data_IF_204312505712
#
_entry.id   IF_204312505712
#
_cell.length_a   1.000
_cell.length_b   1.000
_cell.length_c   1.000
_cell.angle_alpha   90.00
_cell.angle_beta   90.00
_cell.angle_gamma   90.00
#
_symmetry.space_group_name_H-M   'P 1'
#
loop_
_entity.id
_entity.type
_entity.pdbx_description
1 polymer ?
#
# COMPACT_ATOMS: atom_id res chain seq x y z
N UNK A 1 37.46 4.12 -10.42
CA UNK A 1 36.59 3.06 -10.19
C UNK A 1 35.53 3.62 -9.47
N UNK A 2 34.26 3.45 -9.85
CA UNK A 2 33.02 4.46 -8.79
C UNK A 2 32.96 2.95 -7.65
N UNK A 3 32.84 3.18 -6.32
CA UNK A 3 32.23 2.92 -5.24
C UNK A 3 30.61 2.64 -5.46
N UNK A 4 30.37 1.30 -5.49
CA UNK A 4 29.04 1.05 -5.50
C UNK A 4 28.40 1.33 -4.35
N UNK A 5 27.73 2.79 -3.58
CA UNK A 5 27.07 3.33 -2.52
C UNK A 5 26.03 2.43 -2.39
N UNK A 6 25.80 1.51 -1.87
CA UNK A 6 24.75 1.04 -1.03
C UNK A 6 23.27 1.99 -0.93
N UNK A 7 22.23 2.49 -1.58
CA UNK A 7 21.77 3.16 -1.38
C UNK A 7 21.04 2.48 0.20
N UNK A 8 21.10 2.63 1.49
CA UNK A 8 20.33 2.55 2.74
C UNK A 8 19.04 2.70 1.80
N UNK A 9 18.14 2.65 1.46
CA UNK A 9 16.72 2.78 1.33
C UNK A 9 16.04 2.13 3.36
N UNK A 10 16.29 2.94 3.99
CA UNK A 10 15.94 3.54 5.42
C UNK A 10 13.89 2.43 4.88
N UNK A 11 13.42 1.92 5.87
CA UNK A 11 12.04 1.71 5.07
C UNK A 11 10.56 2.73 5.01
N UNK A 12 11.16 3.18 3.83
CA UNK A 12 9.68 4.14 3.68
C UNK A 12 8.43 3.53 3.82
N UNK A 13 8.26 2.11 3.49
CA UNK A 13 6.59 1.22 3.79
C UNK A 13 7.42 0.51 5.22
N UNK A 14 6.60 0.36 5.88
CA UNK A 14 6.04 -0.88 6.56
C UNK A 14 5.52 -1.75 5.86
N UNK A 15 5.32 -3.38 6.00
CA UNK A 15 4.38 -3.95 5.76
C UNK A 15 3.65 -4.85 6.77
N UNK A 16 2.41 -4.90 6.69
CA UNK A 16 1.32 -5.43 7.43
C UNK A 16 1.43 -7.08 7.06
N UNK A 17 1.46 -8.00 7.85
CA UNK A 17 1.31 -9.10 7.32
C UNK A 17 -0.67 -9.48 8.04
N UNK A 18 -1.37 -9.97 7.03
CA UNK A 18 -2.40 -10.30 7.03
C UNK A 18 -2.68 -11.88 7.44
N UNK A 19 -1.47 -12.59 7.98
CA UNK A 19 -1.41 -13.60 9.24
C UNK A 19 -2.41 -14.78 7.81
N UNK A 20 -1.18 -15.43 7.26
CA UNK A 20 -1.58 -17.00 6.52
C UNK A 20 -0.27 -17.35 7.60
N UNK A 21 -0.32 -17.98 8.68
CA UNK A 21 0.47 -18.64 9.44
C UNK A 21 1.01 -19.80 8.73
N UNK A 22 2.45 -19.22 8.09
CA UNK A 22 3.36 -19.98 7.72
C UNK A 22 4.41 -20.45 9.07
N UNK A 23 3.85 -20.79 9.87
CA UNK A 23 4.97 -21.62 11.38
C UNK A 23 5.59 -22.87 10.31
N UNK A 24 6.37 -22.88 9.65
CA UNK A 24 7.49 -23.84 9.23
C UNK A 24 8.84 -23.53 9.72
N UNK A 25 9.18 -23.85 10.87
CA UNK A 25 10.46 -23.30 11.57
C UNK A 25 11.42 -23.98 10.47
N UNK A 26 12.77 -23.09 10.91
CA UNK A 26 13.98 -23.57 9.98
C UNK A 26 14.94 -23.12 11.04
N UNK A 27 15.12 -24.07 11.80
CA UNK A 27 16.72 -24.00 12.67
C UNK A 27 17.34 -24.69 11.40
N UNK A 28 18.11 -24.04 11.14
CA UNK A 28 19.47 -24.69 10.61
C UNK A 28 20.69 -23.46 9.89
N UNK A 29 21.37 -23.87 10.39
CA UNK A 29 22.97 -22.86 10.45
C UNK A 29 23.65 -22.43 9.19
N UNK A 30 24.51 -21.61 8.94
CA UNK A 30 25.36 -21.36 8.39
C UNK A 30 25.48 -21.39 7.20
N UNK A 31 24.80 -21.60 6.08
CA UNK A 31 24.52 -22.12 4.68
C UNK A 31 23.96 -21.45 3.58
N UNK A 32 24.34 -20.59 2.53
CA UNK A 32 24.09 -19.50 1.77
C UNK A 32 22.78 -20.20 1.14
N UNK A 33 21.24 -20.57 1.61
CA UNK A 33 20.35 -21.31 0.69
C UNK A 33 20.05 -20.51 -0.40
N UNK A 34 19.97 -21.03 -1.41
CA UNK A 34 19.90 -20.66 -2.79
C UNK A 34 18.73 -19.76 -2.17
N UNK A 35 18.08 -18.19 -3.03
CA UNK A 35 17.45 -17.51 -3.11
C UNK A 35 15.89 -18.94 -3.78
N UNK A 36 14.84 -19.18 -2.68
CA UNK A 36 13.79 -19.84 -3.53
C UNK A 36 13.39 -19.37 -4.69
N UNK A 37 13.43 -20.30 -5.99
CA UNK A 37 13.02 -19.78 -7.62
C UNK A 37 11.72 -19.31 -7.33
N UNK A 38 11.66 -18.41 -7.62
CA UNK A 38 10.13 -17.73 -8.02
C UNK A 38 8.81 -18.59 -8.79
N UNK A 39 7.95 -18.91 -7.75
CA UNK A 39 6.99 -20.11 -8.26
C UNK A 39 6.41 -19.08 -9.50
N UNK A 40 6.28 -19.83 -10.24
CA UNK A 40 5.54 -19.33 -11.19
C UNK A 40 3.63 -20.36 -11.47
N UNK A 41 2.41 -19.12 -11.63
CA UNK A 41 1.47 -19.84 -11.82
C UNK A 41 1.20 -20.44 -13.33
N UNK A 42 0.74 -21.36 -13.50
CA UNK A 42 0.58 -21.94 -15.10
C UNK A 42 -0.58 -22.44 -15.26
N UNK A 43 -1.70 -22.12 -16.09
CA UNK A 43 -2.72 -22.18 -16.80
C UNK A 43 -3.06 -22.72 -17.47
N UNK A 44 -3.55 -23.71 -18.08
CA UNK A 44 -3.80 -24.73 -19.17
C UNK A 44 -2.12 -24.45 -20.30
N UNK A 45 -1.33 -24.88 -19.80
CA UNK A 45 0.44 -24.91 -20.00
C UNK A 45 0.80 -23.29 -20.45
N UNK A 46 0.14 -22.36 -19.73
CA UNK A 46 0.71 -20.87 -19.71
C UNK A 46 1.16 -20.31 -18.64
N UNK A 47 2.56 -19.45 -18.66
CA UNK A 47 2.07 -18.84 -17.48
C UNK A 47 1.28 -17.26 -17.53
N UNK A 48 0.90 -17.56 -16.38
CA UNK A 48 -0.26 -16.42 -16.03
C UNK A 48 0.46 -15.57 -14.83
N UNK A 49 -0.07 -13.61 -15.25
CA UNK A 49 0.81 -12.92 -13.95
C UNK A 49 -0.34 -13.29 -13.03
N UNK A 50 0.33 -13.01 -11.91
CA UNK A 50 -0.44 -13.15 -10.80
C UNK A 50 -0.64 -11.59 -9.75
N UNK A 51 -1.62 -11.03 -9.74
CA UNK A 51 -1.90 -9.86 -9.20
C UNK A 51 -2.43 -10.07 -7.11
N UNK A 52 -1.87 -9.97 -6.42
CA UNK A 52 -2.98 -9.93 -4.87
C UNK A 52 -2.85 -8.34 -5.21
N UNK A 53 -4.26 -8.44 -4.39
CA UNK A 53 -4.86 -6.77 -4.69
C UNK A 53 -5.47 -6.65 -3.38
N UNK A 54 -5.03 -7.76 -2.36
CA UNK A 54 -5.47 -6.98 -0.58
C UNK A 54 -3.86 -7.48 -0.18
N UNK A 55 -3.38 -6.34 0.02
CA UNK A 55 -1.99 -6.23 0.40
C UNK A 55 -1.80 -5.01 1.50
N UNK A 56 -2.14 -5.17 2.56
CA UNK A 56 -1.84 -3.70 3.52
C UNK A 56 -0.04 -3.53 3.83
N UNK A 57 0.06 -1.91 3.42
CA UNK A 57 1.27 -1.54 4.25
C UNK A 57 1.02 -0.36 5.37
N UNK A 58 1.97 0.40 5.58
CA UNK A 58 1.44 1.30 6.34
C UNK A 58 3.24 2.65 6.20
N UNK A 59 2.95 3.76 5.92
CA UNK A 59 3.99 4.51 6.09
C UNK A 59 4.06 5.34 7.32
N UNK A 60 5.12 4.67 8.34
CA UNK A 60 5.56 5.38 9.54
C UNK A 60 5.39 6.63 9.69
N UNK A 61 6.05 7.43 8.93
CA UNK A 61 6.50 8.98 9.09
C UNK A 61 5.25 10.06 8.80
N UNK A 62 4.19 9.25 8.13
CA UNK A 62 2.79 9.95 8.20
C UNK A 62 2.15 9.74 9.40
N UNK A 63 1.87 8.23 9.85
CA UNK A 63 1.32 7.88 10.84
C UNK A 63 1.68 8.94 12.03
N UNK A 64 3.17 9.22 12.31
CA UNK A 64 3.04 9.96 13.07
C UNK A 64 2.87 11.51 13.25
N UNK A 65 2.82 11.99 12.28
CA UNK A 65 1.61 13.29 12.01
C UNK A 65 0.58 13.45 12.72
N UNK A 66 -0.61 12.36 12.80
CA UNK A 66 -1.48 12.05 13.20
C UNK A 66 -1.43 11.00 14.71
N UNK A 67 -0.43 11.36 14.86
CA UNK A 67 -0.19 10.55 16.23
C UNK A 67 -0.67 9.23 16.42
N UNK A 68 -0.69 8.39 15.41
CA UNK A 68 -0.81 7.26 14.98
C UNK A 68 0.10 5.90 15.73
N UNK A 69 -0.25 5.34 16.71
CA UNK A 69 0.54 4.15 16.80
C UNK A 69 0.60 3.46 15.89
N UNK A 70 1.67 2.44 15.66
CA UNK A 70 1.65 1.86 14.73
C UNK A 70 1.89 0.26 15.29
N UNK A 71 1.70 0.17 16.50
CA UNK A 71 1.58 -1.76 17.56
C UNK A 71 0.04 -1.57 17.36
N UNK A 72 0.06 -2.57 16.46
CA UNK A 72 -1.64 -3.41 16.87
C UNK A 72 -0.94 -4.61 17.57
N UNK A 73 -1.89 -5.52 18.03
CA UNK A 73 -1.90 -6.76 18.84
C UNK A 73 -1.90 -7.54 17.07
N UNK A 74 -1.32 -8.48 16.97
CA UNK A 74 -1.31 -9.29 16.09
C UNK A 74 -0.99 -9.14 14.61
N UNK A 75 -0.39 -8.24 14.58
CA UNK A 75 0.00 -7.34 13.28
C UNK A 75 1.85 -7.88 13.01
N UNK A 76 2.43 -8.95 11.93
CA UNK A 76 3.95 -8.95 11.58
C UNK A 76 4.07 -7.72 10.78
N UNK A 77 5.12 -7.16 11.05
CA UNK A 77 6.05 -6.12 10.24
C UNK A 77 6.93 -7.24 9.80
N UNK A 78 6.67 -7.12 7.98
CA UNK A 78 8.05 -7.47 7.17
C UNK A 78 8.84 -6.37 6.64
N UNK A 79 10.26 -6.82 6.36
CA UNK A 79 10.68 -5.64 5.37
C UNK A 79 10.58 -5.85 4.09
N UNK A 80 11.21 -5.02 2.89
CA UNK A 80 10.79 -5.54 1.45
C UNK A 80 11.25 -6.75 1.26
N UNK A 81 12.51 -7.25 1.45
CA UNK A 81 13.13 -8.74 1.10
C UNK A 81 12.33 -9.78 1.29
N UNK A 82 11.96 -9.54 2.92
CA UNK A 82 10.59 -10.91 3.06
C UNK A 82 9.94 -10.91 2.23
N UNK A 83 9.12 -9.82 2.36
CA UNK A 83 8.14 -9.73 1.01
C UNK A 83 7.94 -9.70 -0.16
N UNK A 84 8.75 -9.74 -0.67
CA UNK A 84 9.73 -9.87 -2.01
C UNK A 84 9.97 -11.59 -1.92
N UNK A 85 10.41 -12.66 -1.11
CA UNK A 85 10.43 -13.85 -0.88
C UNK A 85 9.06 -14.21 -0.81
N UNK A 86 8.08 -14.10 0.20
CA UNK A 86 6.86 -14.70 0.32
C UNK A 86 6.23 -14.45 -0.95
N UNK A 87 6.17 -13.65 -1.63
CA UNK A 87 5.35 -13.40 -3.17
C UNK A 87 6.15 -14.23 -3.81
N UNK A 88 7.71 -14.44 -4.52
CA UNK A 88 8.66 -15.38 -5.03
C UNK A 88 7.88 -16.57 -4.68
N UNK A 89 7.88 -17.14 -3.09
CA UNK A 89 7.21 -18.84 -2.73
C UNK A 89 5.59 -18.76 -3.48
N UNK A 90 5.08 -18.05 -3.07
CA UNK A 90 3.78 -17.92 -3.42
C UNK A 90 3.41 -18.11 -4.69
N UNK A 91 3.96 -17.02 -5.51
CA UNK A 91 3.76 -17.02 -7.13
C UNK A 91 2.87 -15.70 -7.11
N UNK A 92 2.60 -14.61 -6.34
CA UNK A 92 2.47 -13.60 -6.30
C UNK A 92 3.33 -12.65 -7.13
N UNK A 93 3.17 -12.18 -8.88
CA UNK A 93 4.03 -11.28 -9.46
C UNK A 93 4.04 -10.08 -8.89
N UNK A 94 2.49 -9.22 -8.62
CA UNK A 94 2.22 -8.13 -8.36
C UNK A 94 1.39 -7.90 -6.99
N UNK A 95 1.30 -6.86 -6.03
CA UNK A 95 0.81 -6.73 -4.98
C UNK A 95 0.57 -5.39 -5.51
N UNK A 96 -1.05 -5.12 -5.09
CA UNK A 96 -1.33 -3.47 -4.73
C UNK A 96 -1.50 -3.51 -3.29
N UNK A 97 -0.77 -2.42 -2.93
CA UNK A 97 -0.87 -1.97 -1.83
C UNK A 97 -1.64 -0.96 -1.16
N UNK A 98 -2.04 -1.28 -0.05
CA UNK A 98 -3.15 -0.22 0.15
C UNK A 98 -3.11 -0.08 2.03
N UNK A 99 -3.59 1.15 2.49
CA UNK A 99 -3.50 1.49 3.71
C UNK A 99 -4.85 1.50 4.30
N UNK A 100 -5.01 0.31 5.00
CA UNK A 100 -6.37 0.89 5.96
C UNK A 100 -6.48 2.46 6.28
N UNK A 101 -8.04 3.03 6.51
CA UNK A 101 -7.65 4.08 6.62
C UNK A 101 -7.89 4.44 8.41
N UNK A 102 -6.92 4.51 8.61
CA UNK A 102 -7.35 5.25 10.35
C UNK A 102 -7.03 6.54 10.78
N UNK A 103 -7.41 7.63 9.83
CA UNK A 103 -7.32 9.04 9.93
C UNK A 103 -8.47 10.12 9.70
N UNK A 104 -9.58 9.00 9.66
CA UNK A 104 -11.08 9.54 9.46
C UNK A 104 -11.20 10.57 10.89
N UNK A 105 -11.16 10.23 11.89
CA UNK A 105 -10.95 11.44 13.36
C UNK A 105 -9.98 12.45 12.96
N UNK A 106 -8.80 12.69 12.02
CA UNK A 106 -7.75 13.71 12.17
C UNK A 106 -8.24 15.21 11.71
N UNK A 107 -7.84 16.23 12.05
CA UNK A 107 -8.08 17.26 11.67
C UNK A 107 -7.62 17.64 10.70
N UNK A 108 -8.52 18.53 9.75
CA UNK A 108 -8.20 18.76 8.25
C UNK A 108 -6.71 19.27 8.01
N UNK A 109 -5.96 19.81 8.97
CA UNK A 109 -4.66 19.99 8.62
C UNK A 109 -3.47 19.39 8.52
N UNK A 110 -4.14 18.70 10.08
CA UNK A 110 -3.04 17.42 9.89
C UNK A 110 -3.12 15.96 8.79
N UNK A 111 -4.65 16.13 8.43
CA UNK A 111 -4.84 14.99 7.23
C UNK A 111 -4.59 15.55 6.43
N UNK A 112 -4.23 16.61 5.85
CA UNK A 112 -4.09 17.28 4.38
C UNK A 112 -2.43 16.77 4.53
N UNK A 113 -1.82 17.04 5.43
CA UNK A 113 -0.04 16.99 5.42
C UNK A 113 0.22 15.28 5.72
N UNK A 114 -0.64 15.24 6.12
CA UNK A 114 -0.95 12.83 6.41
C UNK A 114 -1.12 12.19 5.12
N UNK A 115 -1.98 12.90 4.27
CA UNK A 115 -2.14 12.38 3.10
C UNK A 115 -1.33 12.57 1.87
N UNK A 116 -0.49 13.80 2.11
CA UNK A 116 0.20 14.00 0.86
C UNK A 116 1.70 13.45 1.42
N UNK A 117 2.27 13.48 2.61
CA UNK A 117 3.21 12.44 2.80
C UNK A 117 3.05 10.90 2.43
N UNK A 118 1.80 10.28 3.01
CA UNK A 118 2.07 8.86 2.40
C UNK A 118 1.46 8.57 1.12
N UNK A 119 0.88 9.27 0.61
CA UNK A 119 0.45 8.82 -0.90
C UNK A 119 2.19 9.41 -1.68
N UNK A 120 3.07 10.16 -1.35
CA UNK A 120 4.32 10.94 -2.35
C UNK A 120 5.00 9.24 -1.74
N UNK A 121 4.80 8.68 -0.42
CA UNK A 121 6.14 7.66 -0.22
C UNK A 121 5.71 6.65 -0.92
N UNK A 122 4.43 6.53 -1.08
CA UNK A 122 3.68 5.27 -1.78
C UNK A 122 4.12 5.02 -3.45
N UNK A 123 4.30 6.57 -3.79
CA UNK A 123 4.04 6.24 -5.17
C UNK A 123 5.51 6.11 -5.81
N UNK A 124 6.79 6.38 -4.41
CA UNK A 124 8.08 6.81 -4.38
C UNK A 124 8.54 4.97 -4.19
N UNK A 125 8.07 4.64 -3.65
CA UNK A 125 7.93 2.98 -3.03
C UNK A 125 7.92 2.37 -4.14
N UNK A 126 6.74 2.27 -4.91
CA UNK A 126 6.09 1.85 -6.18
C UNK A 126 6.70 1.92 -7.36
N UNK A 127 7.93 3.23 -7.88
CA UNK A 127 8.73 4.03 -8.62
C UNK A 127 9.86 2.97 -8.37
N UNK A 128 10.26 2.72 -7.15
CA UNK A 128 11.68 1.94 -6.81
C UNK A 128 11.63 0.37 -7.43
N UNK A 129 10.45 -0.13 -7.78
CA UNK A 129 9.95 -1.37 -7.68
C UNK A 129 8.74 -1.95 -8.41
N UNK A 130 8.99 -1.21 -9.95
CA UNK A 130 7.75 -0.92 -10.72
C UNK A 130 7.28 -2.86 -11.08
N UNK A 131 7.82 -3.32 -11.01
CA UNK A 131 7.62 -4.82 -11.90
C UNK A 131 6.62 -5.89 -10.34
N UNK A 132 6.76 -5.40 -9.43
CA UNK A 132 6.33 -5.87 -8.09
C UNK A 132 5.13 -5.27 -7.44
N UNK A 133 5.45 -3.76 -7.36
CA UNK A 133 4.16 -3.08 -6.51
C UNK A 133 3.52 -1.73 -7.19
N UNK A 134 2.19 -1.79 -7.21
CA UNK A 134 1.23 -1.10 -7.39
C UNK A 134 0.93 -0.42 -6.23
N UNK A 135 0.35 0.90 -5.98
CA UNK A 135 -0.76 0.85 -4.94
C UNK A 135 -1.97 1.69 -5.34
N UNK A 136 -2.98 1.67 -4.22
CA UNK A 136 -3.96 2.21 -3.85
C UNK A 136 -4.00 3.90 -3.36
N UNK A 137 -3.70 5.09 -3.73
CA UNK A 137 -3.56 6.27 -3.07
C UNK A 137 -4.66 6.49 -1.73
N UNK A 138 -4.62 7.34 -0.89
CA UNK A 138 -5.47 7.71 0.42
C UNK A 138 -6.44 8.99 -0.08
N UNK A 139 -7.12 9.59 0.24
CA UNK A 139 -7.73 10.74 0.52
C UNK A 139 -8.38 10.57 1.83
N UNK A 140 -8.69 11.88 2.41
CA UNK A 140 -9.47 12.34 3.39
C UNK A 140 -10.79 12.67 3.33
N UNK A 141 -12.00 11.55 3.18
CA UNK A 141 -13.02 11.80 2.68
C UNK A 141 -13.85 12.17 4.10
N UNK A 142 -13.55 12.44 5.18
CA UNK A 142 -14.18 12.94 5.91
C UNK A 142 -14.14 14.59 5.91
N UNK A 143 -13.45 15.23 4.98
CA UNK A 143 -13.65 16.48 4.06
C UNK A 143 -13.28 16.29 2.46
N UNK A 144 -14.51 16.14 2.40
CA UNK A 144 -14.67 15.81 0.60
C UNK A 144 -14.61 16.45 -0.20
N UNK A 145 -14.39 18.03 -0.72
CA UNK A 145 -13.75 18.95 -0.85
C UNK A 145 -12.29 18.37 -1.17
N UNK A 146 -11.42 18.12 0.26
CA UNK A 146 -10.01 17.74 0.06
C UNK A 146 -9.95 16.41 -0.15
N UNK A 147 -10.93 16.07 -0.23
CA UNK A 147 -10.44 14.34 -1.09
C UNK A 147 -10.68 14.65 -2.21
N UNK A 148 -11.14 15.52 -3.10
CA UNK A 148 -11.85 15.68 -4.08
C UNK A 148 -10.16 16.19 -4.86
N UNK A 149 -9.27 17.13 -4.41
CA UNK A 149 -8.22 17.63 -4.90
C UNK A 149 -7.54 16.74 -4.30
N UNK A 150 -6.96 16.02 -3.33
CA UNK A 150 -6.31 14.69 -2.86
C UNK A 150 -6.32 13.43 -4.11
N UNK A 151 -7.33 13.35 -5.10
CA UNK A 151 -7.68 12.28 -6.11
C UNK A 151 -7.12 12.84 -7.19
N UNK A 152 -7.47 13.94 -7.38
CA UNK A 152 -6.74 14.56 -8.65
C UNK A 152 -5.28 15.09 -9.04
N UNK A 153 -4.68 15.10 -7.47
CA UNK A 153 -3.58 15.48 -7.16
C UNK A 153 -2.58 13.69 -7.53
N UNK A 154 -3.02 12.95 -6.89
CA UNK A 154 -2.53 11.21 -6.97
C UNK A 154 -3.09 10.76 -8.32
N UNK A 155 -3.71 10.95 -9.00
CA UNK A 155 -3.84 10.46 -10.45
C UNK A 155 -2.93 11.54 -11.20
N UNK A 156 -3.11 12.63 -11.06
CA UNK A 156 -2.15 13.57 -12.18
C UNK A 156 -0.98 13.67 -12.38
N UNK A 157 -0.43 13.49 -10.62
CA UNK A 157 1.37 14.39 -10.11
C UNK A 157 1.51 12.79 -9.51
N UNK A 158 0.99 11.88 -9.59
CA UNK A 158 1.67 10.88 -8.29
C UNK A 158 1.32 9.72 -9.65
N UNK A 159 0.54 9.57 -10.54
CA UNK A 159 0.06 8.32 -11.52
C UNK A 159 -0.63 7.17 -10.81
N UNK A 160 -1.14 7.53 -9.70
CA UNK A 160 -2.03 6.45 -8.98
C UNK A 160 -3.29 6.16 -9.87
N UNK A 161 -3.52 5.08 -10.00
CA UNK A 161 -4.83 4.39 -10.81
C UNK A 161 -6.11 4.21 -10.38
N UNK A 162 -5.93 3.96 -8.69
CA UNK A 162 -6.67 3.34 -8.03
C UNK A 162 -6.78 4.45 -6.39
N UNK A 163 -7.91 4.37 -5.54
CA UNK A 163 -7.78 4.88 -4.82
C UNK A 163 -8.93 3.82 -3.42
N UNK A 164 -8.04 3.70 -2.16
CA UNK A 164 -8.10 2.89 -1.14
C UNK A 164 -9.42 3.65 -0.17
N UNK A 165 -10.45 2.75 0.30
CA UNK A 165 -11.50 3.92 1.25
C UNK A 165 -11.69 3.05 1.93
N UNK A 166 -12.22 3.32 3.01
CA UNK A 166 -13.17 2.63 4.22
C UNK A 166 -14.61 2.21 3.94
N UNK A 167 -15.14 1.41 4.15
CA UNK A 167 -16.49 0.93 4.62
C UNK A 167 -17.50 2.29 4.78
N UNK A 168 -16.54 2.94 6.01
CA UNK A 168 -17.45 3.91 6.21
C UNK A 168 -16.43 5.35 6.55
N UNK A 169 -16.71 6.42 7.04
CA UNK A 169 -16.21 7.75 6.77
C UNK A 169 -16.43 8.04 8.33
N UNK A 170 -15.77 7.99 9.66
CA UNK A 170 -16.20 8.25 10.65
C UNK A 170 -17.57 7.80 11.35
N UNK A 171 -18.35 7.04 10.93
CA UNK A 171 -19.45 6.43 11.34
C UNK A 171 -20.43 6.75 10.17
N UNK A 172 -20.04 7.17 8.99
CA UNK A 172 -21.16 7.90 7.94
C UNK A 172 -20.69 6.97 6.91
N UNK A 173 -21.74 6.56 6.33
CA UNK A 173 -22.40 6.08 5.29
C UNK A 173 -21.80 6.38 3.57
N UNK A 174 -21.11 5.55 3.02
CA UNK A 174 -20.16 6.05 1.73
C UNK A 174 -21.50 6.49 0.88
N UNK A 175 -23.07 6.14 1.29
CA UNK A 175 -23.82 6.76 0.35
C UNK A 175 -24.56 7.83 0.42
N UNK A 176 -24.06 8.51 1.51
CA UNK A 176 -24.29 10.09 1.83
C UNK A 176 -24.19 11.20 0.77
N UNK A 177 -25.06 11.47 0.93
CA UNK A 177 -24.51 12.88 -0.28
C UNK A 177 -23.47 13.45 -0.40
N UNK A 178 -23.13 13.77 0.59
CA UNK A 178 -21.98 14.85 0.42
C UNK A 178 -20.72 14.03 0.10
N UNK A 179 -20.48 12.89 -0.17
CA UNK A 179 -19.75 11.83 -0.94
C UNK A 179 -19.58 12.32 -2.11
N UNK A 180 -20.67 12.35 -2.84
CA UNK A 180 -21.25 12.74 -4.39
C UNK A 180 -19.55 13.29 -4.94
N UNK A 181 -19.11 14.24 -4.54
CA UNK A 181 -18.55 15.26 -4.94
C UNK A 181 -17.30 14.25 -5.63
N UNK A 182 -16.81 13.79 -4.47
CA UNK A 182 -15.73 12.51 -4.69
C UNK A 182 -16.20 11.06 -5.88
N UNK A 183 -17.36 10.87 -5.59
CA UNK A 183 -17.60 10.09 -6.80
C UNK A 183 -17.48 10.51 -8.00
N UNK A 184 -17.88 11.48 -8.32
CA UNK A 184 -18.25 12.35 -9.64
C UNK A 184 -16.49 12.37 -10.01
N UNK A 185 -15.63 12.96 -8.88
CA UNK A 185 -14.14 13.00 -9.80
C UNK A 185 -13.57 11.39 -9.91
N UNK A 186 -14.21 10.20 -9.11
CA UNK A 186 -13.46 9.53 -9.53
C UNK A 186 -13.75 8.67 -10.75
N UNK A 187 -15.15 9.12 -11.11
CA UNK A 187 -15.75 8.57 -12.17
C UNK A 187 -15.01 9.20 -13.90
N UNK A 188 -14.92 10.77 -13.58
CA UNK A 188 -14.31 11.73 -14.35
C UNK A 188 -12.82 11.44 -14.17
N UNK A 189 -12.36 10.81 -13.77
CA UNK A 189 -10.44 10.66 -13.75
C UNK A 189 -10.71 9.16 -14.55
N UNK A 190 -11.70 7.98 -14.31
CA UNK A 190 -11.65 6.52 -14.36
C UNK A 190 -11.06 5.96 -13.58
N UNK A 191 -10.71 6.53 -12.59
CA UNK A 191 -10.11 5.45 -11.13
C UNK A 191 -10.75 4.81 -10.75
N UNK A 192 -10.15 3.32 -10.30
CA UNK A 192 -10.74 2.25 -9.56
C UNK A 192 -11.12 2.71 -8.12
N UNK A 193 -11.92 2.11 -7.18
CA UNK A 193 -12.06 2.68 -5.84
C UNK A 193 -12.17 0.87 -5.11
N UNK A 194 -10.95 1.10 -4.14
CA UNK A 194 -11.27 -0.29 -3.49
C UNK A 194 -11.58 0.24 -2.33
N UNK A 195 -12.21 -0.99 -1.59
CA UNK A 195 -12.70 -0.75 -0.43
C UNK A 195 -12.13 -1.99 0.57
#
# INVERSE_FOLDING_TARGET
MPTNGSMDISPILAFVDCGIDSSAGAEGGPGRVPAPERREVIINGKRVKTVDVHAHCIVPEAAELINHSLEAPGLRWSNINDRLAQMDQTGVDVQALSINPYWYEAERGAVAEFIRVQNEALAEFCASQPDRFVAFATAALQYPDLAVEQVEQAVKKLGFRGIGVGGSVAGEELSDPKFHPFWSKCEELGVLVFM
#
